data_IF_973679040977
#
_entry.id   IF_973679040977
#
_cell.length_a   1.000
_cell.length_b   1.000
_cell.length_c   1.000
_cell.angle_alpha   90.00
_cell.angle_beta   90.00
_cell.angle_gamma   90.00
#
_symmetry.space_group_name_H-M   'P 1'
#
loop_
_entity.id
_entity.type
_entity.pdbx_description
1 polymer ?
#
# COMPACT_ATOMS: atom_id res chain seq x y z
N UNK A 1 -11.07 2.43 8.75
CA UNK A 1 -12.13 1.48 8.01
C UNK A 1 -11.10 0.14 7.86
N UNK A 2 -11.50 -1.49 8.06
CA UNK A 2 -10.67 -2.26 8.00
C UNK A 2 -10.68 -2.80 6.06
N UNK A 3 -9.29 -2.84 5.77
CA UNK A 3 -9.31 -2.75 4.55
C UNK A 3 -10.12 -4.01 3.50
N UNK A 4 -10.70 -3.57 2.58
CA UNK A 4 -11.76 -4.77 1.74
C UNK A 4 -11.18 -6.69 1.94
N UNK A 5 -11.88 -6.95 2.64
CA UNK A 5 -11.08 -8.00 3.20
C UNK A 5 -11.08 -9.20 1.34
N UNK A 6 -9.76 -9.62 0.94
CA UNK A 6 -10.17 -10.29 0.23
C UNK A 6 -10.81 -11.32 -0.30
N UNK A 7 -12.09 -11.77 -1.42
CA UNK A 7 -12.65 -12.59 -1.24
C UNK A 7 -12.34 -13.95 -1.63
N UNK A 8 -13.02 -14.66 -0.42
CA UNK A 8 -13.17 -16.11 -0.42
C UNK A 8 -13.75 -17.00 -1.74
N UNK A 9 -12.90 -17.79 -2.47
CA UNK A 9 -13.24 -18.31 -3.63
C UNK A 9 -12.97 -19.96 -3.62
N UNK A 10 -13.84 -20.78 -3.53
CA UNK A 10 -13.70 -21.99 -3.72
C UNK A 10 -12.93 -22.83 -4.73
N UNK A 11 -11.91 -23.16 -4.61
CA UNK A 11 -11.33 -23.62 -5.71
C UNK A 11 -10.48 -25.35 -5.37
N UNK A 12 -10.21 -26.10 -6.38
CA UNK A 12 -9.59 -27.39 -6.12
C UNK A 12 -8.00 -27.50 -5.66
N UNK A 13 -7.30 -28.11 -5.21
CA UNK A 13 -5.69 -28.47 -4.87
C UNK A 13 -4.94 -28.59 -6.43
N UNK A 14 -6.11 -28.71 -7.01
CA UNK A 14 -5.36 -29.49 -8.58
C UNK A 14 -5.19 -28.50 -9.51
N UNK A 15 -5.97 -27.43 -9.01
CA UNK A 15 -5.82 -25.76 -9.90
C UNK A 15 -4.88 -25.05 -9.64
N UNK A 16 -4.59 -24.98 -8.56
CA UNK A 16 -3.68 -23.82 -7.45
C UNK A 16 -2.17 -23.75 -8.20
N UNK A 17 -1.79 -24.71 -8.70
CA UNK A 17 -0.34 -24.46 -9.49
C UNK A 17 -0.70 -23.78 -10.48
N UNK A 18 -1.46 -24.58 -11.73
CA UNK A 18 -1.70 -23.19 -12.95
C UNK A 18 -2.18 -21.83 -12.50
N UNK A 19 -3.22 -21.84 -11.19
CA UNK A 19 -3.60 -20.42 -10.74
C UNK A 19 -2.41 -19.84 -10.73
N UNK A 20 -1.26 -19.92 -9.52
CA UNK A 20 -0.56 -19.42 -9.23
C UNK A 20 0.26 -18.74 -10.18
N UNK A 21 0.72 -19.76 -11.21
CA UNK A 21 1.88 -19.66 -12.52
C UNK A 21 0.97 -18.60 -13.36
N UNK A 22 -0.49 -18.35 -13.86
CA UNK A 22 -0.74 -17.22 -14.32
C UNK A 22 -0.90 -15.78 -13.24
N UNK A 23 -1.18 -16.07 -12.05
CA UNK A 23 -1.01 -14.94 -11.47
C UNK A 23 -0.43 -13.95 -11.16
N UNK A 24 0.86 -14.56 -11.10
CA UNK A 24 2.42 -14.32 -11.31
C UNK A 24 2.70 -13.42 -12.76
N UNK A 25 2.54 -14.28 -13.52
CA UNK A 25 2.27 -14.09 -14.78
C UNK A 25 1.37 -12.58 -14.83
N UNK A 26 0.24 -12.42 -14.26
CA UNK A 26 -0.46 -10.99 -14.69
C UNK A 26 -0.17 -9.90 -13.75
N UNK A 27 0.46 -10.62 -12.48
CA UNK A 27 1.09 -9.41 -11.52
C UNK A 27 2.07 -8.74 -11.61
N UNK A 28 3.02 -9.65 -12.91
CA UNK A 28 3.90 -9.36 -13.12
C UNK A 28 3.93 -7.82 -13.95
N UNK A 29 2.72 -8.18 -14.83
CA UNK A 29 2.59 -7.48 -15.76
C UNK A 29 1.94 -5.76 -14.99
N UNK A 30 1.12 -6.08 -14.44
CA UNK A 30 0.24 -5.55 -13.57
C UNK A 30 1.15 -4.06 -13.32
N UNK A 31 2.58 -5.01 -12.05
CA UNK A 31 3.48 -3.98 -11.78
C UNK A 31 4.71 -3.35 -13.10
N UNK A 32 5.15 -3.98 -13.44
CA UNK A 32 5.83 -2.87 -14.43
C UNK A 32 4.78 -1.83 -15.34
N UNK A 33 3.85 -2.00 -15.78
CA UNK A 33 2.97 -0.63 -15.86
C UNK A 33 2.67 0.00 -15.02
N UNK A 34 2.53 -0.17 -13.41
CA UNK A 34 2.65 0.40 -12.39
C UNK A 34 3.69 1.34 -11.99
N UNK A 35 4.66 0.62 -12.07
CA UNK A 35 6.14 1.07 -11.98
C UNK A 35 6.38 2.36 -13.13
N UNK A 36 6.07 2.02 -14.18
CA UNK A 36 5.76 3.12 -15.50
C UNK A 36 5.24 4.15 -15.15
N UNK A 37 4.07 4.33 -15.38
CA UNK A 37 3.27 5.52 -14.33
C UNK A 37 4.19 6.00 -13.73
N UNK A 38 4.26 5.35 -12.48
CA UNK A 38 4.98 6.41 -11.25
C UNK A 38 6.11 7.22 -11.59
N UNK A 39 7.12 6.41 -12.07
CA UNK A 39 8.18 6.89 -12.36
C UNK A 39 7.73 8.57 -13.58
N UNK A 40 6.45 8.03 -14.31
CA UNK A 40 6.38 9.48 -15.23
C UNK A 40 5.58 10.61 -14.01
N UNK A 41 5.07 9.98 -13.37
CA UNK A 41 4.04 11.10 -12.12
C UNK A 41 5.08 11.29 -11.05
N UNK A 42 6.31 10.88 -11.00
CA UNK A 42 6.80 10.74 -9.46
C UNK A 42 7.08 12.98 -9.42
N UNK A 43 7.34 13.71 -10.54
CA UNK A 43 7.76 14.90 -10.17
C UNK A 43 6.34 15.79 -9.54
N UNK A 44 4.59 14.85 -9.82
CA UNK A 44 3.61 15.66 -9.25
C UNK A 44 3.81 15.30 -7.70
N UNK A 45 4.42 14.02 -7.49
CA UNK A 45 4.26 13.61 -5.94
C UNK A 45 5.37 14.38 -4.81
N UNK A 46 6.23 15.53 -5.47
CA UNK A 46 7.32 15.98 -4.40
C UNK A 46 6.97 16.12 -3.09
N UNK A 47 7.40 15.72 -1.90
CA UNK A 47 7.78 15.67 -0.33
C UNK A 47 7.19 17.57 -0.14
N UNK A 48 7.96 17.79 -1.20
CA UNK A 48 8.20 19.65 -0.67
C UNK A 48 6.65 19.68 -1.37
N UNK A 49 5.40 19.61 -1.60
CA UNK A 49 4.49 19.69 -2.03
C UNK A 49 3.67 20.25 -0.61
N UNK A 50 4.19 19.04 0.57
CA UNK A 50 3.59 19.43 1.66
C UNK A 50 4.30 19.87 3.12
N UNK A 51 5.73 19.50 2.99
CA UNK A 51 6.57 19.86 3.72
C UNK A 51 7.12 21.06 3.50
N UNK A 52 7.35 21.90 2.03
CA UNK A 52 7.68 23.02 1.93
C UNK A 52 8.98 23.42 2.78
N UNK A 53 9.56 24.38 3.38
CA UNK A 53 10.67 24.67 3.97
C UNK A 53 10.59 23.81 5.29
N UNK A 54 9.81 22.69 5.92
CA UNK A 54 9.99 22.08 7.01
C UNK A 54 10.93 20.74 6.48
N UNK A 55 11.28 20.77 5.29
CA UNK A 55 11.86 19.69 4.89
C UNK A 55 13.76 19.89 4.43
N UNK A 56 14.69 19.43 4.74
CA UNK A 56 16.15 19.76 4.69
C UNK A 56 16.00 19.75 2.73
N UNK A 57 16.95 20.84 2.85
CA UNK A 57 16.80 21.51 1.27
C UNK A 57 17.84 22.39 1.06
N UNK A 58 18.67 22.58 -0.40
CA UNK A 58 19.13 23.29 -0.99
C UNK A 58 18.19 24.55 -1.09
N UNK A 59 16.92 24.73 -1.54
CA UNK A 59 16.21 25.75 -1.78
C UNK A 59 15.00 25.52 -0.33
N UNK A 60 14.80 27.02 -0.10
CA UNK A 60 13.90 27.24 1.28
C UNK A 60 12.97 27.57 -0.22
N UNK A 61 11.74 27.06 -0.04
CA UNK A 61 10.11 27.17 -0.93
C UNK A 61 9.40 26.96 -0.03
N UNK A 62 8.59 28.44 0.29
CA UNK A 62 7.67 28.46 0.41
C UNK A 62 6.48 27.83 0.52
N UNK A 63 5.87 27.13 1.12
CA UNK A 63 4.44 26.28 0.69
C UNK A 63 3.59 26.85 1.65
N UNK A 64 2.36 27.27 0.72
CA UNK A 64 1.10 27.48 1.35
C UNK A 64 0.77 26.13 2.68
N UNK A 65 0.27 26.61 3.61
CA UNK A 65 0.07 25.42 4.65
C UNK A 65 0.52 24.63 5.35
N UNK A 66 2.11 24.63 4.73
CA UNK A 66 3.68 23.50 5.13
C UNK A 66 3.23 23.27 6.69
N UNK A 67 3.19 24.50 7.65
CA UNK A 67 2.78 24.42 8.83
C UNK A 67 2.07 23.80 9.78
N UNK A 68 0.86 24.19 9.14
CA UNK A 68 -0.37 23.26 9.38
C UNK A 68 -0.06 21.60 8.78
N UNK A 69 0.66 21.56 7.76
CA UNK A 69 0.94 19.96 7.09
C UNK A 69 1.97 19.38 7.85
N UNK A 70 3.15 20.08 8.41
CA UNK A 70 3.87 19.50 9.66
C UNK A 70 3.89 19.53 10.70
N UNK A 71 2.27 20.22 11.65
CA UNK A 71 1.69 19.71 12.31
C UNK A 71 1.62 18.79 12.35
N UNK A 72 0.09 18.10 11.78
CA UNK A 72 -0.06 16.84 11.70
C UNK A 72 0.30 15.59 11.37
N UNK A 73 1.74 15.94 10.39
CA UNK A 73 2.57 14.97 10.62
C UNK A 73 3.21 14.75 11.76
N UNK A 74 3.91 16.03 12.26
CA UNK A 74 4.15 15.60 14.25
C UNK A 74 3.83 14.88 14.88
N UNK A 75 2.56 15.46 14.48
CA UNK A 75 1.26 14.65 15.45
C UNK A 75 1.04 13.36 15.46
N UNK A 76 1.02 12.82 13.81
CA UNK A 76 0.60 10.94 13.70
C UNK A 76 1.77 10.54 14.19
N UNK A 77 2.95 10.89 13.87
CA UNK A 77 4.40 9.93 13.58
C UNK A 77 4.38 10.07 15.14
N UNK A 78 4.46 11.26 16.50
CA UNK A 78 4.72 10.73 17.73
C UNK A 78 3.75 9.49 17.82
N UNK A 79 2.97 10.07 17.71
CA UNK A 79 1.53 8.63 18.07
C UNK A 79 2.02 7.32 17.37
N UNK A 80 2.08 7.31 16.35
CA UNK A 80 2.67 5.91 16.05
C UNK A 80 3.66 5.45 16.17
N UNK A 81 4.89 6.47 16.27
CA UNK A 81 5.88 5.81 17.03
C UNK A 81 6.07 5.22 18.21
N UNK A 82 5.25 5.97 19.18
CA UNK A 82 5.38 5.58 20.61
C UNK A 82 4.41 4.79 20.90
N UNK A 83 2.60 4.67 20.30
CA UNK A 83 1.36 3.95 20.83
C UNK A 83 1.84 2.48 19.90
N UNK A 84 2.58 2.26 18.89
CA UNK A 84 2.93 0.91 18.10
C UNK A 84 3.87 0.66 18.41
N UNK A 85 5.00 1.26 18.14
CA UNK A 85 6.61 0.65 18.03
C UNK A 85 7.41 1.36 19.51
N UNK A 86 6.65 1.75 20.15
CA UNK A 86 7.08 1.75 21.90
C UNK A 86 8.47 2.69 21.87
N UNK A 87 8.12 3.78 20.50
CA UNK A 87 9.64 4.31 20.38
C UNK A 87 8.90 6.04 20.78
N UNK A 88 9.97 6.54 21.83
CA UNK A 88 9.66 7.71 21.70
C UNK A 88 10.44 8.85 20.74
N UNK A 89 10.19 9.05 19.38
CA UNK A 89 11.12 9.72 19.03
C UNK A 89 10.62 11.00 18.76
N UNK A 90 11.89 12.20 18.11
CA UNK A 90 11.52 13.49 17.94
C UNK A 90 12.06 13.77 16.68
N UNK A 91 10.74 14.45 15.87
CA UNK A 91 10.90 14.61 14.76
C UNK A 91 11.70 16.42 14.91
N UNK A 92 12.94 16.38 13.84
CA UNK A 92 13.33 17.86 13.89
C UNK A 92 12.71 18.85 13.20
N UNK A 93 13.05 20.18 13.61
CA UNK A 93 12.35 20.45 12.14
C UNK A 93 14.04 21.61 11.72
N UNK A 94 14.30 21.64 10.18
CA UNK A 94 13.40 20.73 8.72
C UNK A 94 13.86 19.26 9.70
N UNK A 95 12.78 18.39 8.81
CA UNK A 95 12.70 17.17 8.60
C UNK A 95 14.37 16.94 7.37
N UNK A 96 14.52 15.46 7.56
CA UNK A 96 15.91 14.93 6.95
C UNK A 96 14.97 14.71 5.24
N UNK A 97 15.61 15.10 4.39
CA UNK A 97 15.53 15.15 3.00
C UNK A 97 15.23 14.03 2.75
N UNK A 98 13.41 13.90 1.88
CA UNK A 98 12.92 13.03 1.67
C UNK A 98 13.19 12.68 -0.18
N UNK A 99 13.59 11.39 -0.27
CA UNK A 99 13.93 11.18 -1.93
C UNK A 99 12.59 11.30 -2.44
N UNK A 100 12.62 11.90 -3.88
CA UNK A 100 11.68 12.17 -4.52
C UNK A 100 11.56 10.82 -5.81
N UNK A 101 11.47 9.60 -5.18
CA UNK A 101 11.26 8.34 -6.26
C UNK A 101 9.92 7.80 -5.33
N UNK A 102 9.27 7.62 -5.88
CA UNK A 102 7.52 6.79 -5.74
C UNK A 102 8.07 5.05 -6.16
N UNK A 103 7.60 4.40 -5.27
CA UNK A 103 7.73 3.34 -5.10
C UNK A 103 6.21 2.55 -4.71
N UNK A 104 6.01 1.47 -5.83
CA UNK A 104 4.37 0.63 -4.79
C UNK A 104 4.88 -0.70 -4.27
N UNK A 105 5.33 -1.01 -3.32
CA UNK A 105 5.58 -2.01 -2.47
C UNK A 105 4.35 -3.26 -2.72
N UNK A 106 4.15 -4.73 -2.88
CA UNK A 106 2.98 -5.12 -2.53
C UNK A 106 2.30 -4.91 -1.07
N UNK A 107 0.80 -4.79 -1.04
CA UNK A 107 0.11 -4.90 0.21
C UNK A 107 -0.06 -5.84 1.10
N UNK A 108 0.50 -6.27 1.59
CA UNK A 108 0.62 -7.18 2.59
C UNK A 108 0.00 -7.49 3.88
N UNK A 109 -0.52 -8.18 4.59
CA UNK A 109 -1.29 -8.13 5.89
C UNK A 109 -1.00 -9.52 6.41
N UNK A 110 -0.97 -9.98 7.81
CA UNK A 110 -1.19 -10.82 8.76
C UNK A 110 -2.56 -11.22 8.95
N UNK A 111 -2.99 -12.61 8.82
CA UNK A 111 -4.31 -13.63 8.98
C UNK A 111 -3.87 -14.50 10.25
N UNK A 112 -4.59 -14.80 10.98
CA UNK A 112 -4.41 -16.13 12.12
C UNK A 112 -5.58 -17.38 11.22
N UNK A 113 -4.93 -18.14 11.06
CA UNK A 113 -5.53 -19.50 10.79
C UNK A 113 -5.48 -20.26 11.86
N UNK A 114 -6.18 -20.58 12.45
CA UNK A 114 -6.58 -21.52 13.66
C UNK A 114 -5.17 -21.76 14.60
N UNK A 115 -4.62 -20.48 15.08
CA UNK A 115 -3.45 -19.91 16.22
C UNK A 115 -2.29 -20.09 15.27
N UNK A 116 -2.07 -20.32 13.59
CA UNK A 116 -1.20 -20.42 12.82
C UNK A 116 -0.98 -18.55 12.39
N UNK A 117 -0.16 -17.88 12.55
CA UNK A 117 -0.09 -16.72 11.99
C UNK A 117 0.59 -16.57 10.73
N UNK A 118 0.28 -16.49 9.25
CA UNK A 118 0.60 -15.78 8.12
C UNK A 118 0.64 -14.73 7.45
N UNK A 119 1.18 -14.54 6.47
CA UNK A 119 1.39 -13.48 6.03
C UNK A 119 0.79 -13.53 4.62
N UNK A 120 0.21 -12.09 4.19
CA UNK A 120 -0.54 -12.54 3.21
C UNK A 120 -0.09 -11.66 1.77
N UNK A 121 -0.06 -11.54 0.75
CA UNK A 121 0.14 -10.41 -0.32
C UNK A 121 -0.38 -10.66 -1.32
N UNK A 122 -1.23 -9.45 -1.60
CA UNK A 122 -2.04 -9.13 -3.07
C UNK A 122 -1.29 -8.89 -4.21
N UNK A 123 -1.03 -9.48 -5.22
CA UNK A 123 -0.98 -9.17 -6.42
C UNK A 123 -1.59 -8.13 -7.32
N UNK A 124 -2.22 -8.06 -6.70
CA UNK A 124 -2.93 -6.47 -7.62
C UNK A 124 -3.48 -5.55 -6.45
N UNK A 125 -2.82 -5.08 -5.27
CA UNK A 125 -2.70 -4.03 -4.35
C UNK A 125 -1.90 -3.85 -4.25
N UNK A 126 -1.19 -2.35 -3.79
CA UNK A 126 0.59 -1.82 -3.70
C UNK A 126 0.11 -0.98 -2.67
N UNK A 127 1.05 -0.67 -1.59
CA UNK A 127 1.60 0.59 -0.85
C UNK A 127 2.09 1.98 -1.78
N UNK A 128 1.67 2.83 -1.82
CA UNK A 128 2.21 3.79 -2.45
C UNK A 128 3.20 4.90 -1.31
N UNK A 129 4.61 4.80 -1.60
CA UNK A 129 5.40 5.15 -0.82
C UNK A 129 6.36 5.95 -1.26
N UNK A 130 7.29 6.60 -0.69
CA UNK A 130 8.43 7.39 -1.52
C UNK A 130 9.63 6.07 -0.80
N UNK A 131 10.52 6.05 -1.97
CA UNK A 131 11.67 4.57 -1.86
C UNK A 131 12.65 5.22 -0.33
N UNK A 132 12.59 4.00 0.33
CA UNK A 132 13.26 4.14 1.64
C UNK A 132 13.79 3.00 1.95
N UNK A 133 14.63 2.14 2.59
CA UNK A 133 15.30 1.15 2.58
C UNK A 133 14.41 -0.05 3.66
N UNK A 134 13.54 0.61 4.34
CA UNK A 134 12.22 -0.15 4.82
C UNK A 134 11.38 -0.46 4.01
N UNK A 135 10.14 -1.30 4.39
CA UNK A 135 8.65 -1.42 3.80
C UNK A 135 8.07 -2.30 4.39
N UNK A 136 6.77 -2.29 4.02
CA UNK A 136 5.49 -3.12 4.91
C UNK A 136 5.55 -4.75 4.93
N UNK A 137 6.33 -5.07 3.28
CA UNK A 137 6.26 -6.62 3.60
C UNK A 137 7.63 -7.23 4.15
N UNK A 138 8.34 -6.70 5.24
CA UNK A 138 9.35 -6.38 6.27
C UNK A 138 8.55 -5.58 7.38
N UNK A 139 8.44 -5.08 7.37
CA UNK A 139 7.44 -4.58 8.63
C UNK A 139 6.30 -5.67 8.67
N UNK A 140 5.84 -6.89 8.25
CA UNK A 140 4.65 -7.99 8.42
C UNK A 140 5.78 -8.93 9.03
N UNK A 141 6.84 -9.21 8.31
CA UNK A 141 7.63 -9.76 8.37
C UNK A 141 7.72 -10.03 9.50
N UNK A 142 8.91 -9.45 10.32
CA UNK A 142 9.34 -8.86 11.61
C UNK A 142 8.01 -8.88 12.35
N UNK A 143 6.63 -8.75 12.24
CA UNK A 143 5.75 -8.41 13.17
C UNK A 143 5.44 -9.67 13.47
N UNK A 144 5.06 -11.04 12.59
CA UNK A 144 5.00 -12.17 12.25
C UNK A 144 5.77 -13.26 12.91
N UNK A 145 6.77 -12.72 12.87
CA UNK A 145 8.09 -13.78 13.42
C UNK A 145 8.25 -13.03 15.51
N UNK A 146 7.04 -11.92 15.89
CA UNK A 146 7.73 -11.57 17.05
C UNK A 146 8.80 -11.10 17.20
N UNK A 147 9.22 -10.19 15.99
CA UNK A 147 10.22 -9.06 15.96
C UNK A 147 9.91 -7.48 16.26
N UNK A 148 11.03 -7.12 16.36
CA UNK A 148 10.87 -5.50 16.74
C UNK A 148 11.60 -5.03 15.86
N UNK A 149 11.11 -4.02 14.68
CA UNK A 149 11.55 -3.21 13.48
C UNK A 149 12.68 -2.08 14.19
N UNK A 150 14.15 -1.75 13.97
CA UNK A 150 15.09 -1.35 13.89
C UNK A 150 14.62 0.19 14.32
N UNK A 151 14.68 1.23 15.38
CA UNK A 151 14.25 2.26 14.95
C UNK A 151 14.48 3.69 14.24
N UNK A 152 16.13 3.48 13.34
CA UNK A 152 16.45 4.03 12.48
C UNK A 152 16.00 3.62 10.81
N UNK A 153 15.37 2.34 10.36
CA UNK A 153 14.67 2.14 9.54
C UNK A 153 12.70 2.58 9.67
N UNK A 154 12.61 2.39 10.91
CA UNK A 154 11.31 2.49 11.24
C UNK A 154 10.48 4.11 11.39
N UNK A 155 11.79 4.89 11.91
CA UNK A 155 11.45 6.63 11.60
C UNK A 155 11.07 7.21 10.33
N UNK A 156 12.07 6.90 9.30
CA UNK A 156 12.09 7.20 7.87
C UNK A 156 10.73 6.43 7.40
N UNK A 157 10.13 5.37 7.59
CA UNK A 157 9.13 4.54 7.08
C UNK A 157 7.98 5.01 7.47
N UNK A 158 7.96 5.46 8.84
CA UNK A 158 6.83 6.42 8.96
C UNK A 158 6.37 7.72 8.73
N UNK A 159 7.37 8.44 8.71
CA UNK A 159 7.48 9.64 7.95
C UNK A 159 7.19 9.75 6.46
N UNK A 160 7.43 8.86 5.55
CA UNK A 160 7.22 8.78 4.17
C UNK A 160 5.83 8.31 4.43
N UNK A 161 5.53 7.73 4.86
CA UNK A 161 4.18 6.79 4.73
C UNK A 161 3.06 7.97 5.05
N UNK A 162 3.34 9.00 6.12
CA UNK A 162 2.37 9.86 6.73
C UNK A 162 2.48 11.19 5.24
N UNK A 163 3.89 11.49 4.68
CA UNK A 163 3.80 12.43 3.91
C UNK A 163 3.10 12.42 2.58
N UNK A 164 3.18 11.00 1.97
CA UNK A 164 2.32 10.52 1.00
C UNK A 164 0.86 10.51 1.39
N UNK A 165 0.65 9.89 2.38
CA UNK A 165 -0.64 9.99 2.59
C UNK A 165 -1.46 11.18 2.39
N UNK A 166 -0.74 12.43 3.09
CA UNK A 166 -1.42 13.87 3.31
C UNK A 166 -1.19 14.89 2.16
N UNK A 167 0.00 14.35 1.26
CA UNK A 167 0.13 14.71 -0.06
C UNK A 167 -1.64 14.54 -0.77
N UNK A 168 -1.95 13.30 -0.85
CA UNK A 168 -3.08 12.75 -1.70
C UNK A 168 -4.09 13.12 -0.91
N UNK A 169 -4.57 13.36 0.33
CA UNK A 169 -5.64 13.53 1.36
C UNK A 169 -5.69 15.19 0.82
N UNK A 170 -4.80 16.15 0.63
CA UNK A 170 -4.64 17.24 -0.02
C UNK A 170 -4.78 17.61 -1.34
N UNK A 171 -4.63 16.88 -2.07
CA UNK A 171 -4.57 17.03 -3.68
C UNK A 171 -5.54 15.79 -4.48
N UNK A 172 -6.85 16.58 -4.32
CA UNK A 172 -8.20 15.39 -5.04
C UNK A 172 -7.85 15.13 -6.63
N UNK A 173 -6.90 16.23 -7.50
CA UNK A 173 -6.87 15.42 -8.57
C UNK A 173 -5.75 14.74 -8.46
N UNK A 174 -4.64 14.91 -7.88
CA UNK A 174 -3.64 13.18 -7.76
C UNK A 174 -3.89 12.24 -7.67
N UNK A 175 -5.25 11.99 -6.59
CA UNK A 175 -6.34 10.52 -6.53
C UNK A 175 -7.06 10.73 -8.25
N UNK A 176 -7.84 12.00 -8.58
CA UNK A 176 -8.33 11.48 -9.87
C UNK A 176 -7.04 10.95 -11.02
N UNK A 177 -6.01 11.23 -11.26
CA UNK A 177 -5.46 11.18 -12.04
C UNK A 177 -4.86 9.60 -11.80
N UNK A 178 -4.90 9.04 -10.36
CA UNK A 178 -4.83 7.97 -10.51
C UNK A 178 -5.77 7.21 -11.11
N UNK A 179 -7.03 7.19 -10.61
CA UNK A 179 -8.04 7.09 -10.70
C UNK A 179 -8.57 6.56 -12.11
N UNK A 180 -8.06 7.58 -13.24
CA UNK A 180 -7.78 7.99 -14.74
C UNK A 180 -6.96 6.66 -14.97
N UNK A 181 -6.04 6.54 -14.54
CA UNK A 181 -4.79 5.52 -14.98
C UNK A 181 -5.18 3.90 -14.95
N UNK A 182 -6.48 3.94 -14.28
CA UNK A 182 -7.37 2.72 -13.50
C UNK A 182 -7.00 2.38 -12.32
N UNK A 183 -6.28 3.10 -11.90
CA UNK A 183 -6.55 2.47 -10.25
C UNK A 183 -6.91 2.94 -9.07
N UNK A 184 -7.83 2.30 -8.14
CA UNK A 184 -8.58 3.15 -6.81
C UNK A 184 -7.73 3.39 -6.08
N UNK A 185 -7.53 4.37 -5.34
CA UNK A 185 -7.15 4.58 -3.97
C UNK A 185 -7.40 4.70 -3.00
N UNK A 186 -6.81 3.86 -2.10
CA UNK A 186 -7.83 4.40 -0.85
C UNK A 186 -6.59 4.14 0.74
N UNK A 187 -7.45 4.71 1.68
CA UNK A 187 -6.67 4.89 2.98
C UNK A 187 -6.84 3.74 3.87
N UNK A 188 -6.07 3.10 3.85
CA UNK A 188 -5.56 1.70 5.06
C UNK A 188 -4.86 1.72 6.25
N UNK A 189 -5.50 1.34 7.42
CA UNK A 189 -4.50 1.03 8.39
C UNK A 189 -4.18 -0.73 8.82
N UNK A 190 -3.13 -1.00 9.36
CA UNK A 190 -3.05 -2.45 10.07
C UNK A 190 -2.87 -2.15 11.48
N UNK A 191 -3.88 -2.39 11.95
CA UNK A 191 -3.64 -1.81 13.95
C UNK A 191 -2.86 -3.05 14.46
N UNK A 192 -3.18 -4.22 13.88
CA UNK A 192 -2.26 -5.15 14.77
C UNK A 192 -0.99 -4.83 14.25
N UNK A 193 -0.26 -4.10 13.23
CA UNK A 193 0.98 -4.29 12.45
C UNK A 193 1.55 -2.77 12.72
N UNK A 194 1.01 -2.19 12.28
CA UNK A 194 1.69 -0.76 12.44
C UNK A 194 0.28 0.25 13.12
N UNK A 195 -0.39 -0.04 13.77
CA UNK A 195 -1.51 0.81 14.87
C UNK A 195 -2.44 1.82 13.88
N UNK A 196 -2.36 2.83 13.75
CA UNK A 196 -2.83 3.99 13.10
C UNK A 196 -2.65 4.48 11.96
N UNK A 197 -0.85 4.06 11.75
CA UNK A 197 -0.33 4.56 10.25
C UNK A 197 -0.71 4.24 9.06
N UNK A 198 -1.77 5.57 8.62
CA UNK A 198 -2.35 5.39 7.19
C UNK A 198 -1.12 5.13 5.84
N UNK A 199 -1.88 4.11 5.40
CA UNK A 199 -0.69 3.63 3.75
C UNK A 199 -1.83 3.73 2.89
N UNK A 200 -1.40 4.71 2.05
CA UNK A 200 -2.03 4.83 0.37
C UNK A 200 -1.83 3.51 -0.30
N UNK A 201 -3.04 3.14 -0.49
CA UNK A 201 -3.39 1.72 -1.07
C UNK A 201 -3.70 1.82 -2.61
N UNK A 202 -3.10 1.44 -3.67
CA UNK A 202 -3.43 1.53 -4.76
C UNK A 202 -4.20 0.12 -5.12
N UNK A 203 -5.07 -0.18 -5.56
CA UNK A 203 -6.00 -1.42 -5.68
C UNK A 203 -6.50 -0.84 -7.55
N UNK A 204 -5.79 -2.29 -7.92
CA UNK A 204 -5.72 -2.44 -9.95
C UNK A 204 -7.14 -3.37 -9.95
N UNK A 205 -7.92 -2.97 -10.92
CA UNK A 205 -9.25 -3.29 -11.27
C UNK A 205 -9.27 -4.73 -11.86
N UNK A 206 -8.31 -5.36 -11.30
CA UNK A 206 -7.78 -6.77 -11.65
C UNK A 206 -8.75 -7.33 -10.30
N UNK A 207 -9.38 -8.19 -10.36
CA UNK A 207 -9.77 -9.42 -9.06
C UNK A 207 -8.66 -9.91 -8.96
N UNK A 208 -8.67 -10.31 -7.59
CA UNK A 208 -8.24 -11.46 -6.74
C UNK A 208 -8.93 -11.69 -5.72
N UNK A 209 -8.69 -13.06 -5.54
CA UNK A 209 -9.11 -14.07 -4.16
C UNK A 209 -7.87 -14.38 -3.47
N UNK A 210 -8.33 -15.33 -2.15
CA UNK A 210 -8.01 -16.38 -1.90
C UNK A 210 -8.83 -17.18 -1.74
N UNK A 211 -8.15 -18.63 -1.46
CA UNK A 211 -9.05 -19.82 -1.21
C UNK A 211 -8.86 -20.36 -0.17
N UNK A 212 -10.05 -20.98 0.72
CA UNK A 212 -10.27 -21.50 1.50
C UNK A 212 -9.30 -21.55 2.64
N UNK A 213 -9.80 -21.26 4.11
CA UNK A 213 -8.35 -21.57 5.09
C UNK A 213 -7.83 -22.79 5.17
N UNK A 214 -8.44 -23.82 4.96
CA UNK A 214 -7.80 -25.24 4.95
C UNK A 214 -6.85 -25.62 3.68
N UNK A 215 -7.10 -24.90 2.56
CA UNK A 215 -6.31 -24.89 1.38
C UNK A 215 -4.90 -23.95 1.61
N UNK A 216 -5.20 -22.83 2.04
CA UNK A 216 -4.06 -22.09 2.19
C UNK A 216 -3.04 -22.60 3.03
N UNK A 217 -3.47 -23.61 4.29
CA UNK A 217 -2.89 -24.43 5.36
C UNK A 217 -1.85 -25.05 4.77
N UNK A 218 -2.79 -26.26 3.91
CA UNK A 218 -2.23 -27.59 3.46
C UNK A 218 -0.93 -26.84 2.74
N UNK A 219 -1.11 -26.23 1.80
CA UNK A 219 -0.08 -25.75 1.15
C UNK A 219 1.04 -25.00 1.77
N UNK A 220 0.45 -23.95 2.41
CA UNK A 220 1.92 -24.01 3.74
C UNK A 220 2.97 -24.14 4.31
N UNK A 221 2.36 -25.25 5.17
CA UNK A 221 2.53 -26.51 5.70
C UNK A 221 3.58 -27.44 4.53
N UNK A 222 2.99 -27.69 3.01
CA UNK A 222 3.76 -28.43 2.51
C UNK A 222 5.34 -27.85 1.75
N UNK A 223 4.87 -26.26 1.70
CA UNK A 223 5.78 -25.49 1.34
C UNK A 223 6.91 -25.12 2.54
N UNK A 224 6.57 -25.18 3.89
CA UNK A 224 7.28 -24.78 4.53
C UNK A 224 7.30 -23.18 5.27
N UNK A 225 5.86 -22.78 4.45
CA UNK A 225 6.58 -21.36 4.79
C UNK A 225 5.15 -20.70 5.50
N UNK A 226 5.62 -19.19 5.45
CA UNK A 226 4.24 -18.44 6.30
C UNK A 226 4.18 -17.59 5.58
N UNK A 227 4.64 -17.71 4.72
CA UNK A 227 3.69 -16.60 3.73
C UNK A 227 2.38 -17.59 2.62
N UNK A 228 1.47 -16.47 1.75
CA UNK A 228 0.84 -17.11 0.80
C UNK A 228 0.50 -15.79 0.10
N UNK A 229 0.90 -15.74 -1.29
CA UNK A 229 0.02 -14.85 -2.38
C UNK A 229 -1.52 -15.01 -2.67
N UNK A 230 -2.22 -14.16 -2.78
CA UNK A 230 -3.72 -13.98 -3.17
C UNK A 230 -3.83 -14.40 -5.09
N UNK A 231 -4.28 -15.04 -5.36
CA UNK A 231 -4.76 -15.62 -6.97
C UNK A 231 -5.52 -14.56 -7.21
N UNK A 232 -5.31 -14.35 -8.82
CA UNK A 232 -5.66 -13.70 -9.65
C UNK A 232 -6.83 -14.63 -9.85
N UNK A 233 -8.34 -13.60 -9.89
CA UNK A 233 -9.46 -13.91 -10.41
C UNK A 233 -9.57 -14.19 -12.29
N UNK A 234 -8.84 -15.10 -12.97
CA UNK A 234 -8.12 -13.99 -14.69
C UNK A 234 -9.46 -14.68 -15.30
N UNK A 235 -10.69 -15.77 -14.63
CA UNK A 235 -11.67 -15.74 -15.70
C UNK A 235 -12.35 -14.29 -15.69
N UNK A 236 -12.88 -13.70 -14.59
CA UNK A 236 -12.97 -12.35 -14.20
C UNK A 236 -11.99 -10.61 -15.15
N UNK A 237 -11.24 -11.29 -15.67
CA UNK A 237 -10.11 -10.45 -16.49
C UNK A 237 -11.39 -10.31 -17.82
N UNK A 238 -11.57 -10.69 -18.33
CA UNK A 238 -12.90 -9.90 -19.62
C UNK A 238 -14.10 -9.52 -19.44
N UNK A 239 -14.24 -9.08 -17.94
CA UNK A 239 -15.40 -8.66 -17.48
C UNK A 239 -15.13 -7.35 -16.91
N UNK A 240 -13.81 -7.26 -16.89
CA UNK A 240 -13.26 -5.85 -16.37
C UNK A 240 -13.79 -4.66 -17.27
N UNK A 241 -14.26 -3.66 -16.53
CA UNK A 241 -15.11 -2.11 -16.49
C UNK A 241 -14.09 -1.16 -16.69
N UNK A 242 -13.96 -0.42 -17.59
CA UNK A 242 -13.80 0.82 -17.56
C UNK A 242 -14.46 2.14 -16.75
N UNK A 243 -14.00 2.29 -15.92
CA UNK A 243 -14.37 3.46 -14.91
C UNK A 243 -15.18 4.95 -15.87
N UNK A 244 -14.82 5.32 -16.95
CA UNK A 244 -14.76 6.22 -17.62
C UNK A 244 -16.47 5.59 -18.74
N UNK A 245 -16.09 4.56 -19.21
CA UNK A 245 -17.15 3.58 -20.12
C UNK A 245 -18.32 3.26 -19.17
N UNK A 246 -18.21 3.28 -17.98
CA UNK A 246 -19.41 2.93 -16.75
C UNK A 246 -20.77 4.31 -16.73
N UNK A 247 -19.51 5.04 -16.28
CA UNK A 247 -19.79 6.80 -16.43
C UNK A 247 -20.52 7.65 -17.32
N UNK A 248 -20.33 6.90 -18.64
CA UNK A 248 -21.00 7.25 -19.93
C UNK A 248 -22.01 6.53 -20.38
N UNK A 249 -22.22 5.51 -19.66
CA UNK A 249 -23.31 4.65 -19.68
C UNK A 249 -24.40 4.85 -19.44
N UNK A 250 -24.20 5.33 -18.05
CA UNK A 250 -25.11 5.60 -16.73
C UNK A 250 -25.83 7.01 -17.00
N UNK A 251 -25.15 7.92 -17.81
CA UNK A 251 -25.26 9.30 -18.06
C UNK A 251 -26.77 8.72 -19.44
N UNK A 252 -26.13 7.66 -20.67
CA UNK A 252 -27.04 7.85 -21.39
C UNK A 252 -28.65 6.67 -20.94
N UNK A 253 -28.00 5.71 -20.13
CA UNK A 253 -29.27 5.20 -19.46
C UNK A 253 -30.28 6.21 -18.58
N UNK A 254 -30.20 7.05 -18.39
CA UNK A 254 -30.58 8.25 -17.39
C UNK A 254 -31.42 8.95 -18.22
N UNK A 255 -32.15 8.32 -19.60
CA UNK A 255 -33.07 8.97 -20.15
C UNK A 255 -34.29 8.43 -20.01
#
# INVERSE_FOLDING_TARGET
MQGAMTPIKEIQLEQMTQLRERSKTVSAVLNKELQTYLKTITPLFAPRKVLGEYMQSASRDKVVGAEKNFSIILENYKAVLRDTFGHNAKLSSPVPAIQNELVAEPWVYSGNLDGSILSFSSPVRWVLSYDCSYDLPRLVSERTKGEQPHFDSITPFVLNALVIWLLLESSPGLVRLLEGLGYSVSFETQPKIAGALPFVVLTSPVPAFRPPDDLVRMVAQLSGGSSFEEIIDVDQIGVMTNPLQLKLQALLSAE
#
